data_IF_583593318496
#
_entry.id   IF_583593318496
#
_cell.length_a   1.000
_cell.length_b   1.000
_cell.length_c   1.000
_cell.angle_alpha   90.00
_cell.angle_beta   90.00
_cell.angle_gamma   90.00
#
_symmetry.space_group_name_H-M   'P 1'
#
loop_
_entity.id
_entity.type
_entity.pdbx_description
1 polymer ?
#
# COMPACT_ATOMS: atom_id res chain seq x y z
N UNK A 1 -3.10 12.18 -11.42
CA UNK A 1 -3.97 11.28 -12.38
C UNK A 1 -4.99 10.69 -10.58
N UNK A 2 -5.79 10.48 -10.74
CA UNK A 2 -6.41 10.23 -8.77
C UNK A 2 -5.88 8.74 -8.79
N UNK A 3 -5.47 8.01 -8.07
CA UNK A 3 -5.66 6.36 -7.39
C UNK A 3 -6.54 5.89 -8.07
N UNK A 4 -8.16 6.31 -7.73
CA UNK A 4 -9.01 5.55 -8.75
C UNK A 4 -8.64 5.35 -9.94
N UNK A 5 -8.58 6.23 -10.73
CA UNK A 5 -8.40 7.09 -12.16
C UNK A 5 -6.81 6.32 -12.78
N UNK A 6 -6.24 6.09 -11.98
CA UNK A 6 -5.27 4.97 -12.10
C UNK A 6 -5.63 3.62 -12.33
N UNK A 7 -6.11 2.76 -10.97
CA UNK A 7 -6.74 1.72 -10.67
C UNK A 7 -7.69 1.65 -11.80
N UNK A 8 -8.85 2.40 -13.05
CA UNK A 8 -9.36 1.92 -13.35
C UNK A 8 -8.46 1.64 -14.83
N UNK A 9 -7.60 2.37 -15.29
CA UNK A 9 -6.63 2.14 -16.57
C UNK A 9 -5.94 0.81 -16.48
N UNK A 10 -5.65 0.34 -14.80
CA UNK A 10 -4.74 -1.30 -14.94
C UNK A 10 -5.70 -2.23 -15.02
N UNK A 11 -7.10 -2.21 -14.49
CA UNK A 11 -7.32 -3.54 -13.85
C UNK A 11 -8.11 -4.46 -15.21
N UNK A 12 -7.64 -4.00 -16.55
CA UNK A 12 -8.07 -5.31 -17.64
C UNK A 12 -7.01 -5.59 -17.76
N UNK A 13 -6.22 -5.60 -17.16
CA UNK A 13 -4.91 -6.50 -16.96
C UNK A 13 -5.47 -7.84 -16.30
N UNK A 14 -5.92 -7.47 -15.11
CA UNK A 14 -6.50 -8.75 -14.29
C UNK A 14 -5.34 -8.57 -13.54
N UNK A 15 -5.00 -8.00 -12.71
CA UNK A 15 -3.34 -8.30 -12.05
C UNK A 15 -3.70 -9.05 -10.48
N UNK A 16 -2.89 -9.83 -10.67
CA UNK A 16 -2.78 -10.99 -8.89
C UNK A 16 -2.68 -9.42 -7.47
N UNK A 17 -2.11 -8.46 -7.67
CA UNK A 17 -2.15 -7.56 -6.72
C UNK A 17 -1.80 -6.20 -7.54
N UNK A 18 -2.18 -5.04 -6.91
CA UNK A 18 -2.23 -3.81 -7.14
C UNK A 18 -1.77 -3.22 -5.48
N UNK A 19 -0.74 -2.05 -6.00
CA UNK A 19 -0.43 -1.64 -4.72
C UNK A 19 0.77 -0.22 -4.90
N UNK A 20 1.04 0.34 -3.86
CA UNK A 20 1.80 1.33 -4.03
C UNK A 20 3.03 1.18 -3.19
N UNK A 21 3.83 1.90 -3.98
CA UNK A 21 5.59 1.25 -3.53
C UNK A 21 6.24 3.14 -4.07
N UNK A 22 7.21 2.81 -3.19
CA UNK A 22 8.16 4.74 -2.78
C UNK A 22 7.24 5.61 -2.85
N UNK A 23 7.89 6.88 -3.25
CA UNK A 23 7.42 8.21 -3.77
C UNK A 23 7.57 8.73 -2.24
N UNK A 24 6.77 8.05 -1.07
CA UNK A 24 6.38 8.61 0.25
C UNK A 24 6.55 7.77 1.64
N UNK A 25 6.78 8.22 2.70
CA UNK A 25 6.78 7.25 3.69
C UNK A 25 5.73 6.69 4.46
N UNK A 26 5.49 5.91 5.14
CA UNK A 26 4.15 5.15 5.40
C UNK A 26 2.75 6.39 6.25
N UNK A 27 3.25 7.36 6.54
CA UNK A 27 2.54 8.65 6.64
C UNK A 27 1.93 8.87 5.79
N UNK A 28 2.49 9.21 4.46
CA UNK A 28 1.73 9.92 3.86
C UNK A 28 0.97 8.78 2.80
N UNK A 29 1.74 7.62 2.80
CA UNK A 29 1.07 6.54 1.86
C UNK A 29 -0.26 5.94 2.69
N UNK A 30 -0.48 6.02 3.72
CA UNK A 30 -1.73 5.46 4.50
C UNK A 30 -3.04 6.42 3.95
N UNK A 31 -3.48 7.33 3.81
CA UNK A 31 -4.86 7.93 2.94
C UNK A 31 -4.81 6.88 1.95
N UNK A 32 -3.82 6.85 1.02
CA UNK A 32 -3.82 6.43 -0.22
C UNK A 32 -4.09 4.39 -0.28
N UNK A 33 -3.90 4.11 1.19
CA UNK A 33 -3.92 2.46 0.97
C UNK A 33 -5.30 2.59 1.79
N UNK A 34 -5.84 3.35 2.50
CA UNK A 34 -7.17 3.10 2.54
C UNK A 34 -8.07 3.34 1.59
N UNK A 35 -7.66 4.48 0.57
CA UNK A 35 -8.69 4.26 -0.35
C UNK A 35 -8.50 3.17 -1.56
N UNK A 36 -7.17 2.55 -1.41
CA UNK A 36 -7.24 1.42 -2.17
C UNK A 36 -7.48 0.28 -1.81
N UNK A 37 -7.96 -0.05 -0.57
CA UNK A 37 -8.74 -0.48 0.31
C UNK A 37 -9.91 -1.11 -0.26
N UNK A 38 -10.91 0.42 -0.02
CA UNK A 38 -12.04 0.52 -0.87
C UNK A 38 -12.43 0.23 -2.33
N UNK A 39 -11.38 0.38 -2.59
CA UNK A 39 -11.82 -0.01 -4.26
C UNK A 39 -11.26 -1.21 -4.83
N UNK A 40 -10.35 -1.44 -4.44
CA UNK A 40 -9.68 -2.93 -4.90
C UNK A 40 -9.68 -4.31 -4.95
N UNK A 41 -10.65 -4.67 -5.71
CA UNK A 41 -10.72 -5.95 -6.04
C UNK A 41 -9.97 -7.06 -6.48
N UNK A 42 -8.16 -6.76 -6.05
CA UNK A 42 -7.57 -7.66 -6.16
C UNK A 42 -6.83 -7.57 -4.57
N UNK A 43 -5.45 -8.21 -4.71
CA UNK A 43 -4.52 -8.07 -3.81
C UNK A 43 -4.09 -6.92 -3.55
N UNK A 44 -3.56 -6.52 -2.23
CA UNK A 44 -2.91 -5.19 -1.71
C UNK A 44 -1.38 -4.99 -1.35
N UNK A 45 -0.80 -4.48 -2.03
CA UNK A 45 0.69 -4.21 -1.78
C UNK A 45 0.82 -3.14 -1.60
N UNK A 46 1.77 -2.97 -0.54
CA UNK A 46 2.64 -1.37 -0.13
C UNK A 46 4.14 -1.23 0.50
N UNK A 47 4.70 -0.66 -0.40
CA UNK A 47 5.97 -1.04 0.04
C UNK A 47 7.03 0.63 -0.24
N UNK A 48 6.37 1.30 1.31
CA UNK A 48 6.77 2.52 1.65
C UNK A 48 8.29 2.95 1.65
N UNK A 49 8.77 3.74 1.17
CA UNK A 49 10.17 4.12 2.31
C UNK A 49 10.17 4.53 3.31
N UNK A 50 11.32 4.08 3.76
CA UNK A 50 11.66 4.31 5.46
C UNK A 50 12.09 5.70 5.67
N UNK A 51 10.51 6.52 5.42
CA UNK A 51 10.62 8.24 5.41
C UNK A 51 10.74 8.93 4.38
N UNK A 52 11.51 10.02 4.50
CA UNK A 52 12.08 10.95 3.63
C UNK A 52 13.34 10.84 3.40
N UNK A 53 14.29 11.42 2.64
CA UNK A 53 15.77 11.69 3.03
C UNK A 53 15.49 13.01 3.74
N UNK A 54 17.02 12.66 4.66
CA UNK A 54 17.03 13.80 5.97
C UNK A 54 18.01 14.59 5.14
N UNK A 55 18.39 15.97 6.01
CA UNK A 55 19.68 16.76 5.50
C UNK A 55 21.07 16.69 5.40
N UNK A 56 21.30 14.90 6.19
CA UNK A 56 22.22 14.29 6.16
C UNK A 56 22.57 12.91 5.27
N UNK A 57 21.58 12.65 4.45
CA UNK A 57 21.23 11.83 3.49
C UNK A 57 20.78 10.34 4.09
N UNK A 58 20.12 10.09 5.52
CA UNK A 58 19.62 9.21 5.99
C UNK A 58 17.93 9.58 5.95
N UNK A 59 17.29 8.51 6.39
CA UNK A 59 15.59 8.19 6.36
C UNK A 59 15.35 8.23 7.71
N UNK A 60 14.44 8.77 8.33
CA UNK A 60 13.48 9.17 9.66
C UNK A 60 13.26 7.86 10.07
N UNK A 61 12.36 7.21 9.13
CA UNK A 61 11.55 5.82 9.79
C UNK A 61 12.70 5.13 10.11
N UNK A 62 12.74 4.75 11.90
CA UNK A 62 13.39 3.81 11.94
C UNK A 62 12.25 2.12 12.08
N UNK A 63 13.08 0.92 12.14
CA UNK A 63 12.57 -0.26 12.12
C UNK A 63 11.20 -0.19 13.08
N UNK A 64 11.29 0.02 14.07
CA UNK A 64 10.21 0.37 15.05
C UNK A 64 9.38 1.08 15.20
N UNK A 65 9.48 2.13 14.32
CA UNK A 65 8.04 3.33 13.65
C UNK A 65 7.69 2.70 12.73
N UNK A 66 8.12 2.28 11.68
CA UNK A 66 7.79 1.64 10.67
C UNK A 66 6.93 0.09 10.94
N UNK A 67 7.16 -0.61 11.91
CA UNK A 67 6.48 -1.55 11.87
C UNK A 67 5.51 -1.39 12.50
N UNK A 68 4.94 -0.06 13.55
CA UNK A 68 3.81 0.08 13.79
C UNK A 68 2.87 0.76 12.99
N UNK A 69 3.07 1.42 12.03
CA UNK A 69 2.56 1.35 10.99
C UNK A 69 2.02 0.29 10.36
N UNK A 70 2.74 -0.45 9.95
CA UNK A 70 2.76 -2.11 9.14
C UNK A 70 1.79 -3.01 9.86
N UNK A 71 1.82 -2.82 11.84
CA UNK A 71 0.81 -3.59 12.36
C UNK A 71 -0.74 -2.84 12.42
N UNK A 72 -0.98 -1.65 12.81
CA UNK A 72 -1.91 -1.00 12.05
C UNK A 72 -2.74 -1.25 10.82
N UNK A 73 -1.91 -1.67 9.90
CA UNK A 73 -2.38 -2.01 8.46
C UNK A 73 -3.13 -3.73 8.63
N UNK A 74 -2.49 -4.20 9.46
CA UNK A 74 -2.60 -5.29 9.15
C UNK A 74 -3.31 -5.46 9.97
N UNK A 75 -4.08 -5.21 11.19
CA UNK A 75 -5.12 -5.13 12.02
C UNK A 75 -6.10 -4.41 11.40
N UNK A 76 -6.19 -3.30 10.25
CA UNK A 76 -7.38 -3.27 9.89
C UNK A 76 -7.86 -4.28 8.99
N UNK A 77 -7.08 -4.88 8.43
CA UNK A 77 -6.76 -5.86 6.83
C UNK A 77 -6.76 -5.11 5.94
N UNK A 78 -5.57 -4.69 5.95
CA UNK A 78 -5.90 -3.11 4.98
C UNK A 78 -4.78 -3.85 3.44
N UNK A 79 -3.99 -5.16 4.12
CA UNK A 79 -2.74 -5.37 3.14
C UNK A 79 -3.08 -7.01 3.20
N UNK A 80 -2.08 -7.17 1.98
CA UNK A 80 -1.63 -8.82 1.96
C UNK A 80 -0.41 -9.12 1.53
N UNK A 81 0.28 -8.16 1.29
CA UNK A 81 1.80 -8.24 0.67
C UNK A 81 2.34 -7.00 1.42
N UNK A 82 3.68 -6.63 1.97
CA UNK A 82 4.50 -5.61 2.51
C UNK A 82 5.68 -5.83 2.59
N UNK A 83 6.14 -4.79 2.27
CA UNK A 83 7.71 -4.34 2.23
C UNK A 83 8.32 -3.06 2.12
N UNK A 84 9.38 -3.07 2.36
CA UNK A 84 9.58 -1.53 2.11
C UNK A 84 10.43 -0.91 0.88
N UNK A 85 11.01 0.27 0.89
CA UNK A 85 11.60 0.49 -0.37
C UNK A 85 12.56 1.62 -0.07
N UNK A 86 13.41 2.85 -0.37
CA UNK A 86 14.18 3.29 -0.35
C UNK A 86 14.46 3.64 1.14
N UNK A 87 15.75 3.26 1.75
CA UNK A 87 15.94 3.80 2.90
C UNK A 87 15.72 2.27 3.89
N UNK A 88 14.83 1.57 3.48
CA UNK A 88 14.61 0.19 4.11
C UNK A 88 15.76 -0.46 4.27
N UNK A 89 15.84 -1.13 5.39
CA UNK A 89 16.92 -2.06 5.24
C UNK A 89 16.52 -3.60 6.56
N UNK A 90 17.12 -4.56 6.22
CA UNK A 90 16.75 -5.67 6.46
C UNK A 90 16.23 -5.74 8.16
N UNK A 91 16.51 -5.01 9.40
CA UNK A 91 15.74 -4.99 10.48
C UNK A 91 14.69 -4.24 10.12
N UNK A 92 14.32 -3.22 9.66
CA UNK A 92 12.99 -3.05 8.81
C UNK A 92 11.96 -4.01 8.56
N UNK A 93 12.55 -4.86 7.15
CA UNK A 93 11.51 -6.24 6.99
C UNK A 93 11.74 -7.11 8.21
N UNK A 94 12.28 -7.28 9.35
CA UNK A 94 12.47 -8.37 9.99
C UNK A 94 11.43 -7.90 10.95
N UNK A 95 11.23 -6.47 11.39
CA UNK A 95 9.99 -6.32 12.05
C UNK A 95 8.92 -6.22 11.63
N UNK A 96 8.28 -5.87 10.23
CA UNK A 96 7.31 -5.69 9.40
C UNK A 96 6.65 -7.79 9.43
N UNK A 97 7.64 -8.11 9.10
CA UNK A 97 7.12 -9.90 9.62
C UNK A 97 6.86 -10.57 10.81
N UNK A 98 7.79 -9.99 11.63
CA UNK A 98 7.17 -10.29 13.07
C UNK A 98 6.20 -9.69 13.42
N UNK A 99 5.72 -8.80 13.05
CA UNK A 99 3.78 -7.54 13.84
C UNK A 99 2.84 -7.89 12.62
N UNK A 100 3.33 -8.78 11.38
CA UNK A 100 2.13 -9.47 10.66
C UNK A 100 2.09 -10.45 10.55
N UNK A 101 2.95 -11.51 11.35
CA UNK A 101 2.59 -13.34 11.64
C UNK A 101 1.45 -13.86 11.77
N UNK A 102 0.84 -13.05 12.69
CA UNK A 102 -0.25 -13.54 13.09
C UNK A 102 -1.49 -12.86 12.43
N UNK A 103 -1.55 -12.16 11.69
CA UNK A 103 -2.67 -11.28 11.08
C UNK A 103 -3.27 -11.55 10.12
N UNK A 104 -4.22 -11.49 9.93
CA UNK A 104 -5.03 -12.04 8.53
C UNK A 104 -4.88 -11.42 7.98
N UNK A 105 -4.79 -11.87 6.34
CA UNK A 105 -4.69 -10.91 4.94
C UNK A 105 -6.21 -9.94 4.94
N UNK A 106 -5.78 -9.55 4.56
CA UNK A 106 -6.91 -8.55 3.77
C UNK A 106 -8.11 -9.53 2.36
N UNK A 107 -9.14 -9.42 2.49
CA UNK A 107 -9.74 -10.27 1.57
C UNK A 107 -10.43 -9.16 0.79
N UNK A 108 -9.87 -10.09 -0.84
CA UNK A 108 -10.25 -9.21 -1.22
C UNK A 108 -11.98 -8.93 -1.59
N UNK A 109 -12.32 -7.44 -2.70
CA UNK A 109 -13.60 -7.19 -2.84
C UNK A 109 -14.46 -8.00 -4.01
N UNK A 110 -15.59 -8.34 -3.87
CA UNK A 110 -16.37 -8.98 -4.99
C UNK A 110 -15.79 -8.34 -6.19
N UNK A 111 -16.01 -8.56 -7.51
CA UNK A 111 -15.66 -8.30 -8.84
C UNK A 111 -17.10 -7.70 -8.92
N UNK A 112 -16.97 -6.46 -9.61
CA UNK A 112 -18.85 -5.90 -10.12
C UNK A 112 -18.05 -5.38 -11.41
N UNK A 113 -19.59 -6.06 -12.20
CA UNK A 113 -19.26 -5.62 -13.26
C UNK A 113 -20.15 -4.31 -13.78
N UNK A 114 -19.37 -3.13 -13.67
CA UNK A 114 -20.05 -2.01 -14.44
C UNK A 114 -18.78 -0.97 -15.44
N UNK A 115 -19.42 0.22 -15.93
CA UNK A 115 -18.25 0.50 -16.80
C UNK A 115 -17.37 1.58 -16.01
N UNK A 116 -15.79 1.46 -16.04
CA UNK A 116 -14.86 2.30 -15.63
C UNK A 116 -14.12 2.91 -16.66
N UNK A 117 -14.29 3.93 -16.51
CA UNK A 117 -13.63 4.98 -17.08
C UNK A 117 -12.50 5.49 -16.92
N UNK A 118 -11.42 6.48 -17.29
CA UNK A 118 -10.39 6.97 -16.35
C UNK A 118 -9.65 8.11 -17.62
N UNK A 119 -9.56 9.31 -16.38
CA UNK A 119 -9.28 10.42 -16.77
C UNK A 119 -8.14 10.97 -16.09
N UNK A 120 -8.45 12.48 -15.77
CA UNK A 120 -7.80 12.60 -14.24
C UNK A 120 -8.37 12.15 -13.02
N UNK A 121 -9.69 11.93 -13.60
CA UNK A 121 -10.02 11.65 -11.91
C UNK A 121 -10.82 10.49 -12.52
N UNK A 122 -11.70 9.53 -11.99
CA UNK A 122 -12.34 8.13 -12.48
C UNK A 122 -13.94 8.61 -12.72
N UNK A 123 -14.57 7.59 -13.47
CA UNK A 123 -15.80 7.74 -13.70
C UNK A 123 -16.16 6.36 -14.03
N UNK A 124 -17.59 5.99 -13.06
CA UNK A 124 -17.95 4.53 -12.72
C UNK A 124 -19.49 4.65 -13.17
N UNK A 125 -19.73 3.70 -14.12
CA UNK A 125 -21.12 3.84 -14.65
C UNK A 125 -21.94 2.74 -14.28
#
# INVERSE_FOLDING_TARGET
QTLEAFYNSIIHSNPLSVGLNCALGPKELESHLIELDRISEFFVSIHPNAGLPNAFGGYDETPESMAKFVKKWGESCYINIVGGCCGATPEHIKLMKKVTEKLKPRKRLQKVKHMRLSGLEAFNY
#
